data_IF_504633601883
#
_entry.id   IF_504633601883
#
_cell.length_a   1.000
_cell.length_b   1.000
_cell.length_c   1.000
_cell.angle_alpha   90.00
_cell.angle_beta   90.00
_cell.angle_gamma   90.00
#
_symmetry.space_group_name_H-M   'P 1'
#
loop_
_entity.id
_entity.type
_entity.pdbx_description
1 polymer ?
#
# COMPACT_ATOMS: atom_id res chain seq x y z
N UNK A 1 2.44 28.87 1.56
CA UNK A 1 2.54 27.13 2.38
C UNK A 1 1.99 26.52 1.38
N UNK A 2 3.38 25.77 0.99
CA UNK A 2 3.54 24.58 0.01
C UNK A 2 2.92 23.26 0.73
N UNK A 3 1.91 22.52 0.41
CA UNK A 3 1.14 21.39 0.76
C UNK A 3 1.78 20.57 0.56
N UNK A 4 2.83 20.01 1.74
CA UNK A 4 3.26 18.81 1.23
C UNK A 4 2.56 17.38 1.25
N UNK A 5 2.02 17.37 0.04
CA UNK A 5 1.50 16.16 -0.73
C UNK A 5 1.08 14.94 0.64
N UNK A 6 -0.13 14.41 1.00
CA UNK A 6 -0.42 13.61 1.72
C UNK A 6 0.60 12.46 2.15
N UNK A 7 0.59 11.78 0.55
CA UNK A 7 1.37 10.65 0.13
C UNK A 7 3.23 10.57 0.97
N UNK A 8 3.42 12.16 1.22
CA UNK A 8 4.84 12.35 1.02
C UNK A 8 4.92 12.37 2.90
N UNK A 9 3.78 12.58 3.28
CA UNK A 9 4.17 12.51 5.23
C UNK A 9 3.78 11.19 5.36
N UNK A 10 3.59 10.22 4.95
CA UNK A 10 3.51 8.85 5.22
C UNK A 10 4.92 8.32 5.05
N UNK A 11 5.69 9.14 4.34
CA UNK A 11 7.31 9.02 4.01
C UNK A 11 8.43 9.89 4.08
N UNK A 12 8.41 10.10 4.98
CA UNK A 12 9.81 11.29 5.40
C UNK A 12 10.71 10.76 5.87
N UNK A 13 11.95 10.47 5.36
CA UNK A 13 12.66 9.59 6.51
C UNK A 13 13.70 10.91 7.04
N UNK A 14 13.73 12.28 6.77
CA UNK A 14 14.16 13.09 7.69
C UNK A 14 13.35 13.45 8.59
N UNK A 15 12.04 13.12 9.14
CA UNK A 15 11.10 13.20 10.39
C UNK A 15 11.72 11.86 10.72
N UNK A 16 12.21 12.22 12.13
CA UNK A 16 12.18 10.97 12.99
C UNK A 16 11.21 10.27 13.72
N UNK A 17 10.17 10.87 13.64
CA UNK A 17 9.26 10.88 14.49
C UNK A 17 8.80 8.93 13.28
N UNK A 18 7.99 8.16 14.28
CA UNK A 18 7.23 7.13 13.61
C UNK A 18 5.65 6.84 13.79
N UNK A 19 5.19 8.14 14.66
CA UNK A 19 3.70 8.67 14.63
C UNK A 19 3.18 10.04 14.07
N UNK A 20 3.05 10.13 12.73
CA UNK A 20 2.85 10.94 12.51
C UNK A 20 1.39 11.76 12.45
N UNK A 21 0.72 13.15 12.76
CA UNK A 21 -0.49 13.51 12.77
C UNK A 21 -1.16 13.10 11.29
N UNK A 22 -2.05 12.30 11.21
CA UNK A 22 -3.20 12.30 9.95
C UNK A 22 -3.60 13.49 9.59
N UNK A 23 -3.17 13.88 7.82
CA UNK A 23 -3.56 14.82 7.65
C UNK A 23 -5.07 15.21 7.76
N UNK A 24 -5.50 13.73 7.33
CA UNK A 24 -7.47 13.73 7.20
C UNK A 24 -7.91 12.83 8.43
N UNK A 25 -8.51 13.72 8.97
CA UNK A 25 -9.27 12.61 10.04
C UNK A 25 -8.53 12.72 11.53
N UNK A 26 -8.86 11.98 12.61
CA UNK A 26 -8.23 11.75 13.47
C UNK A 26 -7.39 10.42 13.48
N UNK A 27 -6.25 10.74 14.49
CA UNK A 27 -5.36 9.94 14.68
C UNK A 27 -3.94 9.91 13.81
N UNK A 28 -3.07 8.52 14.35
CA UNK A 28 -1.56 8.83 13.49
C UNK A 28 -1.55 7.64 12.55
N UNK A 29 -0.71 8.55 11.25
CA UNK A 29 -0.07 7.36 10.27
C UNK A 29 1.22 7.15 10.95
N UNK A 30 1.59 5.67 10.24
CA UNK A 30 3.24 5.69 10.71
C UNK A 30 4.08 6.41 9.41
N UNK A 31 5.09 6.98 9.67
CA UNK A 31 5.96 7.38 8.71
C UNK A 31 6.99 6.39 8.38
N UNK A 32 6.62 5.64 7.20
CA UNK A 32 7.31 4.40 6.90
C UNK A 32 9.06 5.02 6.37
N UNK A 33 9.19 6.09 6.10
CA UNK A 33 10.47 6.96 5.98
C UNK A 33 11.23 6.73 7.63
N UNK A 34 10.78 7.27 8.37
CA UNK A 34 11.44 7.29 9.69
C UNK A 34 11.68 5.38 10.10
N UNK A 35 10.59 4.58 10.30
CA UNK A 35 10.77 2.55 10.44
C UNK A 35 11.78 2.36 9.87
N UNK A 36 12.16 2.52 8.03
CA UNK A 36 12.73 2.67 7.02
C UNK A 36 14.17 2.80 7.52
N UNK A 37 14.79 3.88 8.02
CA UNK A 37 15.61 4.77 8.41
C UNK A 37 16.69 3.94 9.76
N UNK A 38 15.87 3.42 10.87
CA UNK A 38 15.61 2.93 12.44
C UNK A 38 16.26 1.10 11.96
N UNK A 39 15.29 0.75 10.42
CA UNK A 39 15.82 -0.24 10.06
C UNK A 39 16.97 -0.54 9.45
N UNK A 40 17.48 0.85 9.57
CA UNK A 40 19.15 0.76 8.68
C UNK A 40 19.13 0.48 6.70
N UNK A 41 17.51 0.87 6.46
CA UNK A 41 17.28 0.38 5.07
C UNK A 41 17.65 1.42 3.76
N UNK A 42 17.46 2.92 4.75
CA UNK A 42 18.12 3.89 3.71
C UNK A 42 18.55 4.98 5.05
N UNK A 43 19.50 6.23 4.65
CA UNK A 43 19.63 6.92 5.05
C UNK A 43 18.41 8.21 5.40
N UNK A 44 18.57 8.96 6.32
CA UNK A 44 17.82 10.67 6.27
C UNK A 44 17.67 11.22 5.44
N UNK A 45 19.06 11.37 4.69
CA UNK A 45 19.01 12.06 3.57
C UNK A 45 18.67 11.63 2.47
N UNK A 46 17.91 10.54 2.38
CA UNK A 46 17.56 9.59 1.03
C UNK A 46 16.04 10.23 0.52
N UNK A 47 16.28 11.32 0.46
CA UNK A 47 14.81 12.13 0.08
C UNK A 47 14.32 11.77 -1.28
N UNK A 48 12.98 11.52 -1.75
CA UNK A 48 12.43 11.28 -2.48
C UNK A 48 12.48 12.12 -3.78
N UNK A 49 12.13 13.40 -3.79
CA UNK A 49 12.31 14.92 -4.45
C UNK A 49 13.99 14.92 -4.94
N UNK A 50 14.63 14.44 -4.64
CA UNK A 50 16.25 14.55 -4.38
C UNK A 50 16.51 13.49 -5.64
N UNK A 51 16.32 12.66 -5.02
CA UNK A 51 16.92 11.02 -5.43
C UNK A 51 15.33 10.84 -7.07
N UNK A 52 14.62 11.78 -7.25
CA UNK A 52 13.76 11.56 -8.53
C UNK A 52 14.35 11.70 -9.81
N UNK A 53 15.34 12.58 -10.07
CA UNK A 53 16.34 12.81 -11.74
C UNK A 53 16.62 11.40 -11.64
N UNK A 54 16.95 10.37 -10.88
CA UNK A 54 18.00 9.38 -10.99
C UNK A 54 17.26 8.10 -11.23
N UNK A 55 16.05 8.10 -10.89
CA UNK A 55 14.58 6.64 -10.85
C UNK A 55 14.78 6.33 -12.24
N UNK A 56 14.74 5.09 -12.36
CA UNK A 56 15.28 4.61 -13.96
C UNK A 56 13.63 4.19 -14.56
N UNK A 57 13.58 4.72 -15.62
CA UNK A 57 12.72 4.79 -16.48
C UNK A 57 11.96 3.71 -16.28
N UNK A 58 12.23 2.42 -16.36
CA UNK A 58 11.76 1.13 -15.82
C UNK A 58 10.98 1.14 -15.07
N UNK A 59 11.43 1.17 -13.58
CA UNK A 59 10.98 1.56 -12.29
C UNK A 59 10.11 2.72 -12.35
N UNK A 60 9.76 3.81 -12.92
CA UNK A 60 8.86 4.70 -13.26
C UNK A 60 7.62 4.17 -14.24
N UNK A 61 7.55 3.35 -15.31
CA UNK A 61 6.76 2.62 -16.01
C UNK A 61 6.03 1.77 -14.50
N UNK A 62 6.91 0.67 -13.79
CA UNK A 62 6.30 -0.22 -13.49
C UNK A 62 5.96 0.39 -12.24
N UNK A 63 5.82 1.49 -11.62
CA UNK A 63 5.40 2.43 -10.51
C UNK A 63 3.63 2.64 -10.90
N UNK A 64 3.92 3.28 -12.10
CA UNK A 64 2.71 4.10 -13.16
C UNK A 64 1.52 2.86 -13.14
N UNK A 65 2.08 1.78 -14.00
CA UNK A 65 1.69 0.28 -14.00
C UNK A 65 0.83 -0.55 -12.88
N UNK A 66 1.58 0.06 -11.57
CA UNK A 66 1.20 -1.23 -10.56
C UNK A 66 -0.13 -0.62 -9.77
N UNK A 67 -0.63 0.19 -9.18
CA UNK A 67 -1.47 0.65 -9.15
C UNK A 67 -3.08 0.05 -10.10
N UNK A 68 -2.76 -0.02 -10.76
CA UNK A 68 -3.56 -0.53 -12.06
C UNK A 68 -4.01 -1.71 -12.26
N UNK A 69 -3.06 -2.53 -12.43
CA UNK A 69 -2.27 -4.21 -12.33
C UNK A 69 -3.29 -4.53 -11.06
N UNK A 70 -2.80 -3.87 -9.69
CA UNK A 70 -3.51 -4.26 -8.10
C UNK A 70 -4.83 -4.21 -8.19
N UNK A 71 -5.28 -3.11 -8.66
CA UNK A 71 -6.68 -3.01 -8.84
C UNK A 71 -7.34 -3.92 -9.99
N UNK A 72 -7.02 -4.71 -10.90
CA UNK A 72 -7.44 -5.31 -11.60
C UNK A 72 -7.42 -6.88 -10.71
N UNK A 73 -6.23 -7.31 -10.57
CA UNK A 73 -5.54 -8.25 -9.49
C UNK A 73 -6.93 -8.52 -8.03
N UNK A 74 -7.06 -7.62 -7.62
CA UNK A 74 -8.47 -7.46 -6.46
C UNK A 74 -9.64 -7.79 -7.13
N UNK A 75 -9.93 -7.16 -8.50
CA UNK A 75 -11.75 -7.62 -8.65
C UNK A 75 -11.30 -8.58 -9.04
N UNK A 76 -10.61 -9.08 -9.97
CA UNK A 76 -10.74 -10.35 -10.42
C UNK A 76 -10.54 -11.52 -9.62
N UNK A 77 -9.64 -11.40 -8.61
CA UNK A 77 -9.40 -12.45 -7.24
C UNK A 77 -11.17 -12.09 -6.23
N UNK A 78 -11.71 -10.63 -6.33
CA UNK A 78 -13.55 -10.55 -5.67
C UNK A 78 -14.10 -11.38 -6.71
N UNK A 79 -14.22 -11.22 -7.82
CA UNK A 79 -14.82 -12.17 -8.75
C UNK A 79 -15.03 -13.46 -8.58
N UNK A 80 -13.69 -14.09 -8.56
CA UNK A 80 -13.49 -15.47 -8.50
C UNK A 80 -14.46 -16.05 -7.01
N UNK A 81 -13.64 -15.49 -6.17
CA UNK A 81 -14.42 -15.52 -4.88
C UNK A 81 -15.82 -15.24 -4.67
N UNK A 82 -16.20 -14.28 -5.30
CA UNK A 82 -17.70 -14.21 -5.07
C UNK A 82 -18.67 -15.27 -5.51
N UNK A 83 -18.39 -15.60 -7.40
CA UNK A 83 -19.13 -16.75 -7.32
C UNK A 83 -19.46 -17.65 -6.85
N UNK A 84 -18.12 -18.58 -6.14
CA UNK A 84 -17.98 -20.02 -5.52
C UNK A 84 -18.69 -19.89 -4.07
N UNK A 85 -19.13 -18.35 -3.93
CA UNK A 85 -19.12 -18.11 -1.89
C UNK A 85 -20.94 -17.95 -1.98
N UNK A 86 -21.22 -18.74 -1.12
CA UNK A 86 -23.13 -18.03 -0.88
C UNK A 86 -23.03 -16.73 0.23
N UNK A 87 -22.14 -17.20 1.05
CA UNK A 87 -21.95 -15.73 2.30
C UNK A 87 -20.82 -15.62 2.67
N UNK A 88 -20.00 -14.52 3.17
CA UNK A 88 -18.27 -14.03 3.09
C UNK A 88 -18.38 -13.73 4.38
N UNK A 89 -17.43 -13.41 5.15
CA UNK A 89 -17.35 -12.89 6.14
C UNK A 89 -16.97 -10.97 6.73
N UNK A 90 -17.79 -10.74 6.98
CA UNK A 90 -17.84 -9.17 7.01
C UNK A 90 -17.15 -8.49 8.04
N UNK A 91 -16.64 -9.20 9.13
CA UNK A 91 -16.31 -8.08 10.34
C UNK A 91 -15.56 -9.66 10.94
N UNK A 92 -14.28 -9.16 11.50
CA UNK A 92 -13.94 -10.30 12.52
C UNK A 92 -13.58 -9.29 14.52
N UNK A 93 -13.58 -10.52 15.22
CA UNK A 93 -13.33 -10.28 16.47
C UNK A 93 -12.00 -9.59 16.80
N UNK A 94 -11.57 -9.10 18.13
CA UNK A 94 -10.05 -9.35 18.20
C UNK A 94 -9.35 -10.36 18.32
N UNK A 95 -10.20 -11.47 18.72
CA UNK A 95 -8.91 -12.59 18.26
C UNK A 95 -9.15 -13.33 16.87
N UNK A 96 -9.53 -12.43 15.97
CA UNK A 96 -9.25 -12.83 14.63
C UNK A 96 -10.82 -13.80 13.70
N UNK A 97 -11.32 -13.87 14.54
CA UNK A 97 -12.67 -14.80 14.38
C UNK A 97 -13.80 -14.00 13.49
N UNK A 98 -14.40 -14.29 11.96
CA UNK A 98 -15.22 -14.21 12.00
C UNK A 98 -16.32 -13.97 12.67
N UNK A 99 -17.12 -12.57 12.98
CA UNK A 99 -17.91 -12.31 13.57
C UNK A 99 -19.41 -11.84 13.00
N UNK A 100 -20.15 -11.49 11.65
CA UNK A 100 -20.33 -11.38 11.25
C UNK A 100 -20.37 -11.38 9.35
N UNK A 101 -21.56 -12.09 8.69
CA UNK A 101 -21.90 -12.38 7.62
C UNK A 101 -22.29 -11.79 6.49
N UNK A 102 -22.08 -11.51 5.33
CA UNK A 102 -22.98 -11.01 4.30
C UNK A 102 -23.25 -11.71 2.80
N UNK A 103 -23.64 -11.24 2.34
CA UNK A 103 -23.71 -11.62 0.54
C UNK A 103 -22.39 -11.30 0.10
N UNK A 104 -21.85 -12.29 -0.89
CA UNK A 104 -21.06 -11.81 -1.39
C UNK A 104 -20.21 -10.45 -1.99
N UNK A 105 -21.42 -9.66 -2.73
CA UNK A 105 -21.76 -8.56 -3.28
C UNK A 105 -21.18 -7.49 -2.10
N UNK A 106 -22.08 -7.49 -0.97
CA UNK A 106 -21.64 -6.54 0.52
C UNK A 106 -19.97 -6.72 0.99
N UNK A 107 -19.75 -7.91 0.89
CA UNK A 107 -18.81 -8.47 1.43
C UNK A 107 -17.80 -7.93 1.30
N UNK A 108 -17.74 -7.98 -0.13
CA UNK A 108 -16.46 -7.56 -1.36
C UNK A 108 -16.43 -5.97 -1.78
N UNK A 109 -17.16 -5.70 -1.28
CA UNK A 109 -17.55 -3.84 -1.86
C UNK A 109 -16.43 -3.23 -1.15
N UNK A 110 -16.08 -3.37 0.30
CA UNK A 110 -15.14 -2.43 0.95
C UNK A 110 -13.55 -2.56 0.32
N UNK A 111 -13.01 -4.02 0.15
CA UNK A 111 -12.10 -4.47 -0.52
C UNK A 111 -11.99 -3.93 -1.78
N UNK A 112 -12.83 -3.81 -2.68
CA UNK A 112 -12.80 -3.30 -4.38
C UNK A 112 -12.70 -2.52 -4.50
N UNK A 113 -13.38 -1.00 -3.41
CA UNK A 113 -13.62 0.41 -3.59
C UNK A 113 -12.31 0.69 -2.54
N UNK A 114 -11.69 0.18 -2.09
CA UNK A 114 -10.40 0.54 -1.10
C UNK A 114 -9.38 0.54 -2.27
N UNK A 115 -9.33 -0.74 -2.97
CA UNK A 115 -8.10 -1.04 -4.49
C UNK A 115 -8.64 -0.01 -5.61
N UNK A 116 -9.58 0.29 -5.85
CA UNK A 116 -9.70 0.82 -6.70
C UNK A 116 -9.83 2.69 -6.68
N UNK A 117 -10.23 3.28 -5.59
CA UNK A 117 -9.95 4.36 -5.24
C UNK A 117 -8.53 4.60 -4.89
N UNK A 118 -7.75 3.89 -4.18
CA UNK A 118 -6.11 3.84 -4.61
C UNK A 118 -5.50 4.03 -5.79
N UNK A 119 -5.97 3.08 -6.66
CA UNK A 119 -5.67 3.47 -8.14
C UNK A 119 -5.88 4.94 -8.37
N UNK A 120 -6.89 5.07 -8.29
CA UNK A 120 -7.56 6.35 -9.04
C UNK A 120 -7.04 7.63 -8.30
N UNK A 121 -6.50 7.76 -7.02
CA UNK A 121 -5.90 8.54 -5.93
C UNK A 121 -4.47 8.38 -6.76
N UNK A 122 -3.56 7.27 -7.17
CA UNK A 122 -2.41 7.47 -7.34
C UNK A 122 -2.24 7.81 -8.54
N UNK A 123 -3.11 7.98 -9.45
CA UNK A 123 -2.97 8.12 -10.78
C UNK A 123 -3.28 9.70 -11.05
N UNK A 124 -4.29 10.30 -10.28
CA UNK A 124 -4.40 10.98 -9.87
C UNK A 124 -2.98 12.49 -9.31
N UNK A 125 -2.36 11.75 -8.62
CA UNK A 125 -1.06 11.99 -7.57
C UNK A 125 0.02 12.44 -8.48
N UNK A 126 -0.04 11.42 -9.38
CA UNK A 126 1.22 11.82 -10.19
C UNK A 126 1.40 12.79 -11.59
N UNK A 127 0.30 13.82 -11.39
CA UNK A 127 0.35 14.74 -12.57
C UNK A 127 1.03 16.31 -12.25
N UNK A 128 1.52 16.05 -11.09
CA UNK A 128 1.92 17.55 -10.61
C UNK A 128 3.17 17.49 -9.75
N UNK A 129 3.91 16.24 -9.81
CA UNK A 129 4.85 15.73 -8.57
C UNK A 129 5.54 14.85 -9.09
N UNK A 130 6.63 14.30 -9.82
CA UNK A 130 7.09 12.69 -9.36
C UNK A 130 7.31 12.45 -8.42
N UNK A 131 8.26 12.91 -7.07
CA UNK A 131 8.25 12.28 -6.35
C UNK A 131 6.91 11.61 -5.50
N UNK A 132 6.04 12.70 -5.67
CA UNK A 132 4.41 12.14 -5.15
C UNK A 132 3.95 11.38 -5.91
N UNK A 133 4.19 10.83 -6.84
CA UNK A 133 4.13 9.76 -8.39
C UNK A 133 4.70 8.31 -7.06
N UNK A 134 5.70 8.67 -7.30
CA UNK A 134 6.32 7.29 -6.25
C UNK A 134 5.65 6.63 -4.64
N UNK A 135 4.94 7.66 -4.02
CA UNK A 135 4.53 7.89 -2.71
C UNK A 135 3.29 7.50 -3.34
N UNK A 136 2.84 7.37 -3.60
CA UNK A 136 1.29 7.47 -3.78
C UNK A 136 1.25 6.30 -4.17
N UNK A 137 1.72 5.54 -5.59
CA UNK A 137 2.02 4.27 -6.28
C UNK A 137 2.53 3.48 -4.97
N UNK A 138 3.12 3.37 -4.15
CA UNK A 138 3.59 3.09 -3.14
C UNK A 138 2.37 2.17 -2.05
N UNK A 139 2.04 3.24 -1.55
CA UNK A 139 0.84 3.07 -0.79
C UNK A 139 -0.16 2.79 -1.79
N UNK A 140 -0.90 2.73 -2.85
CA UNK A 140 -1.84 2.38 -3.45
C UNK A 140 -1.31 0.76 -3.42
N UNK A 141 -0.45 0.24 -4.10
CA UNK A 141 0.26 -1.03 -3.95
C UNK A 141 0.04 -1.83 -2.58
N UNK A 142 0.38 -1.28 -1.65
CA UNK A 142 0.41 -1.57 -0.26
C UNK A 142 -1.14 -1.76 -0.21
N UNK A 143 -2.14 -0.78 -0.43
CA UNK A 143 -3.48 -1.17 0.15
C UNK A 143 -4.07 -2.00 -0.84
N UNK A 144 -3.84 -2.68 -1.77
CA UNK A 144 -4.09 -3.01 -3.19
C UNK A 144 -4.16 -4.78 -2.62
N UNK A 145 -2.17 -4.46 -2.14
CA UNK A 145 -1.97 -5.92 -1.55
C UNK A 145 -3.15 -6.77 -0.53
N UNK A 146 -3.45 -5.01 0.39
CA UNK A 146 -4.23 -5.52 1.67
C UNK A 146 -5.90 -5.74 1.25
N UNK A 147 -6.37 -5.15 0.52
CA UNK A 147 -7.45 -5.55 0.20
C UNK A 147 -7.39 -6.82 -0.69
N UNK A 148 -6.95 -7.45 -1.51
CA UNK A 148 -6.79 -8.84 -2.25
C UNK A 148 -6.66 -9.60 -0.83
N UNK A 149 -5.25 -9.86 0.01
CA UNK A 149 -5.53 -10.52 1.08
C UNK A 149 -6.58 -10.60 1.54
N UNK A 150 -7.47 -9.00 2.29
CA UNK A 150 -8.62 -10.04 2.84
C UNK A 150 -9.64 -10.36 2.08
N UNK A 151 -9.94 -10.61 0.37
CA UNK A 151 -10.73 -11.02 -0.08
C UNK A 151 -10.07 -12.63 -0.10
N UNK A 152 -9.28 -12.88 -0.11
CA UNK A 152 -8.89 -14.05 0.09
C UNK A 152 -8.42 -14.68 1.34
N UNK A 153 -8.29 -14.35 2.40
CA UNK A 153 -8.80 -14.63 3.79
C UNK A 153 -10.31 -14.75 4.41
N UNK A 154 -11.07 -13.62 3.53
CA UNK A 154 -12.51 -14.08 3.79
C UNK A 154 -12.83 -15.23 3.62
N UNK A 155 -12.50 -15.55 1.89
CA UNK A 155 -12.84 -17.15 1.11
C UNK A 155 -12.37 -18.22 2.44
N UNK A 156 -11.42 -17.99 2.11
CA UNK A 156 -10.50 -19.13 3.34
C UNK A 156 -11.08 -19.12 5.09
N UNK A 157 -11.64 -17.62 5.30
CA UNK A 157 -12.69 -17.68 6.55
C UNK A 157 -13.74 -18.71 6.59
N UNK A 158 -14.35 -18.43 5.20
CA UNK A 158 -15.80 -19.06 5.02
C UNK A 158 -15.87 -20.10 5.43
N UNK A 159 -14.83 -20.85 5.32
CA UNK A 159 -14.90 -22.30 5.14
C UNK A 159 -14.73 -22.75 6.45
N UNK A 160 -13.88 -21.96 7.58
CA UNK A 160 -13.92 -22.44 8.45
C UNK A 160 -14.21 -21.32 9.85
N UNK A 161 -15.38 -21.06 9.86
CA UNK A 161 -16.23 -20.11 10.67
C UNK A 161 -15.64 -19.90 12.11
N UNK A 162 -15.16 -20.79 12.94
CA UNK A 162 -14.71 -21.15 14.11
C UNK A 162 -13.61 -20.78 14.88
N UNK A 163 -12.64 -20.38 13.70
CA UNK A 163 -11.16 -20.27 13.65
C UNK A 163 -10.66 -19.53 13.10
N UNK A 164 -9.72 -18.77 13.96
CA UNK A 164 -9.30 -17.70 14.04
C UNK A 164 -8.34 -17.75 12.67
N UNK A 165 -7.85 -16.29 11.99
CA UNK A 165 -7.85 -16.40 10.73
C UNK A 165 -6.45 -15.51 10.58
N UNK A 166 -5.51 -16.01 10.64
CA UNK A 166 -3.71 -15.15 10.87
C UNK A 166 -3.89 -14.55 9.59
N UNK A 167 -4.27 -15.23 8.47
CA UNK A 167 -4.60 -14.34 6.97
C UNK A 167 -4.74 -12.56 7.14
N UNK A 168 -5.85 -12.63 7.91
CA UNK A 168 -6.44 -11.39 8.15
C UNK A 168 -5.23 -10.31 8.79
N UNK A 169 -4.97 -10.97 9.83
CA UNK A 169 -3.64 -9.76 10.35
C UNK A 169 -2.27 -9.81 9.09
N UNK A 170 -1.81 -10.60 8.83
CA UNK A 170 -1.25 -10.79 7.86
C UNK A 170 -1.76 -9.54 6.62
N UNK A 171 -3.15 -9.73 6.46
CA UNK A 171 -3.23 -8.83 4.66
C UNK A 171 -3.08 -7.50 5.25
N UNK A 172 -3.86 -6.86 6.60
CA UNK A 172 -3.73 -5.63 7.70
C UNK A 172 -2.04 -5.10 7.42
N UNK A 173 -1.13 -6.47 7.94
CA UNK A 173 0.31 -5.95 7.85
C UNK A 173 1.06 -6.02 6.15
N UNK A 174 0.54 -6.32 5.62
CA UNK A 174 0.89 -6.26 4.18
C UNK A 174 0.85 -4.50 3.80
N UNK A 175 0.21 -3.91 4.02
CA UNK A 175 -0.20 -2.33 3.28
C UNK A 175 1.31 -1.64 4.09
N UNK A 176 1.45 -1.58 5.32
CA UNK A 176 2.93 -0.98 5.39
C UNK A 176 3.95 -1.64 5.38
N UNK A 177 4.21 -2.81 5.31
CA UNK A 177 5.41 -3.53 4.82
C UNK A 177 5.49 -3.61 3.02
N UNK A 178 4.46 -3.71 2.55
CA UNK A 178 4.88 -3.64 0.58
C UNK A 178 4.64 -2.29 0.70
N UNK A 179 4.53 -0.99 1.23
CA UNK A 179 4.10 0.38 0.70
C UNK A 179 5.48 0.56 0.94
N UNK A 180 6.33 0.65 2.39
CA UNK A 180 7.89 0.60 2.96
C UNK A 180 8.59 0.35 1.90
N UNK A 181 8.75 -1.02 1.50
CA UNK A 181 9.34 -2.31 0.31
C UNK A 181 9.41 -1.64 -0.11
N UNK A 182 8.42 -0.88 -1.26
CA UNK A 182 8.02 -0.55 -2.54
C UNK A 182 9.39 0.78 -2.81
N UNK A 183 8.89 1.78 -1.79
CA UNK A 183 9.38 2.85 -1.75
C UNK A 183 10.85 2.55 -1.27
N UNK A 184 11.37 1.73 -0.35
CA UNK A 184 12.53 1.44 -0.66
C UNK A 184 13.84 1.26 -1.48
N UNK A 185 12.68 0.40 -1.91
CA UNK A 185 13.35 -0.30 -3.33
C UNK A 185 13.64 0.52 -4.36
N UNK A 186 12.71 1.85 -4.36
CA UNK A 186 13.02 2.76 -5.55
C UNK A 186 13.87 3.63 -5.02
N UNK A 187 14.54 4.23 -4.10
CA UNK A 187 15.68 5.06 -3.65
C UNK A 187 16.75 3.86 -3.93
N UNK A 188 16.59 2.26 -3.18
CA UNK A 188 18.11 2.04 -3.70
C UNK A 188 17.96 1.92 -5.25
N UNK A 189 17.05 1.37 -6.19
CA UNK A 189 17.34 2.22 -7.27
C UNK A 189 18.09 3.19 -8.17
N UNK A 190 17.42 4.22 -7.56
CA UNK A 190 17.91 5.47 -7.94
C UNK A 190 19.01 5.85 -7.33
N UNK A 191 19.83 5.36 -6.23
CA UNK A 191 21.30 5.35 -5.78
C UNK A 191 22.29 4.63 -6.47
N UNK A 192 21.33 3.46 -6.95
CA UNK A 192 22.37 2.58 -7.61
C UNK A 192 22.71 3.12 -9.27
N UNK A 193 21.74 3.77 -9.47
CA UNK A 193 21.57 4.47 -11.20
C UNK A 193 22.86 6.26 -10.64
N UNK A 194 22.49 6.75 -9.75
CA UNK A 194 23.65 8.05 -9.42
C UNK A 194 24.97 7.79 -9.13
N UNK A 195 24.81 6.39 -8.67
CA UNK A 195 26.21 5.90 -8.29
C UNK A 195 26.89 5.16 -9.84
N UNK A 196 26.04 4.55 -10.77
CA UNK A 196 26.83 4.64 -12.29
C UNK A 196 27.30 5.57 -13.11
N UNK A 197 26.45 6.85 -12.92
CA UNK A 197 26.78 8.09 -14.14
C UNK A 197 27.97 8.91 -12.98
N UNK A 198 28.39 8.93 -11.42
CA UNK A 198 29.42 9.51 -11.27
C UNK A 198 30.18 8.49 -11.55
N UNK A 199 30.38 7.27 -11.84
CA UNK A 199 31.65 6.31 -12.40
C UNK A 199 32.09 6.04 -13.83
N UNK A 200 31.22 7.05 -14.50
CA UNK A 200 31.27 7.41 -16.17
C UNK A 200 32.24 8.49 -16.46
#
# INVERSE_FOLDING_TARGET
MTTTPTALKQFDPENPQLFVRRTIGLGWDLNLGALAVRLGLIRPDDSLPDLDPYVPARVRRALALAPLVGAATTIVAAGVVGVRARKLPTGWNSAFRPRSFASPAAALAAPIALSVGAAGLAQLSGKDDPGANVAASALATGAQTMATGLVLAAARSAARPDKPSLAVLASILAYPVVAGGVTVGVIKAALSELDTQLRS
#
